data_IF_736303701714
#
_entry.id   IF_736303701714
#
_cell.length_a   1.000
_cell.length_b   1.000
_cell.length_c   1.000
_cell.angle_alpha   90.00
_cell.angle_beta   90.00
_cell.angle_gamma   90.00
#
_symmetry.space_group_name_H-M   'P 1'
#
loop_
_entity.id
_entity.type
_entity.pdbx_description
1 polymer ?
#
# COMPACT_ATOMS: atom_id res chain seq x y z
N UNK A 1 9.71 -5.44 21.02
CA UNK A 1 9.09 -4.40 20.11
C UNK A 1 8.30 -4.10 21.44
N UNK A 2 8.19 -2.69 22.00
CA UNK A 2 7.90 -2.31 23.28
C UNK A 2 5.63 -2.05 23.24
N UNK A 3 5.45 -2.58 24.14
CA UNK A 3 4.03 -2.63 24.55
C UNK A 3 3.12 -1.28 23.97
N UNK A 4 4.36 -0.54 23.63
CA UNK A 4 3.24 1.21 23.45
C UNK A 4 2.96 0.97 22.26
N UNK A 5 3.33 0.50 20.75
CA UNK A 5 2.92 0.23 20.15
C UNK A 5 1.54 -0.63 19.74
N UNK A 6 1.16 -1.39 20.29
CA UNK A 6 0.09 -2.59 20.56
C UNK A 6 -1.40 -1.86 21.13
N UNK A 7 -1.20 -0.70 21.49
CA UNK A 7 -2.47 0.15 21.65
C UNK A 7 -3.49 1.01 21.20
N UNK A 8 -4.44 0.86 20.76
CA UNK A 8 -5.20 1.37 19.56
C UNK A 8 -5.37 2.92 19.33
N UNK A 9 -5.31 2.84 21.02
CA UNK A 9 -5.29 4.73 20.75
C UNK A 9 -3.92 5.36 20.48
N UNK A 10 -2.66 4.53 20.90
CA UNK A 10 -1.72 4.73 20.42
C UNK A 10 -1.45 4.81 18.57
N UNK A 11 -1.62 3.80 18.20
CA UNK A 11 -2.10 3.69 16.19
C UNK A 11 -2.98 5.14 15.94
N UNK A 12 -4.01 5.29 16.67
CA UNK A 12 -4.79 6.52 16.42
C UNK A 12 -4.37 7.78 16.53
N UNK A 13 -3.44 7.92 17.57
CA UNK A 13 -2.71 9.10 17.56
C UNK A 13 -1.45 9.72 16.63
N UNK A 14 -0.74 8.71 16.07
CA UNK A 14 0.32 8.04 15.24
C UNK A 14 -0.52 8.34 13.77
N UNK A 15 -1.86 7.73 13.50
CA UNK A 15 -2.63 8.48 12.67
C UNK A 15 -2.75 9.58 12.49
N UNK A 16 -3.16 10.43 13.48
CA UNK A 16 -4.00 11.54 13.43
C UNK A 16 -2.62 12.51 13.15
N UNK A 17 -1.78 12.65 14.30
CA UNK A 17 -0.59 13.41 13.52
C UNK A 17 0.31 13.26 12.34
N UNK A 18 0.42 11.81 12.03
CA UNK A 18 0.76 11.71 10.12
C UNK A 18 -0.30 12.42 9.02
N UNK A 19 -1.54 12.54 9.57
CA UNK A 19 -2.66 13.08 8.78
C UNK A 19 -2.14 14.64 8.84
N UNK A 20 -2.33 15.50 9.98
CA UNK A 20 -1.95 16.42 10.33
C UNK A 20 -0.67 17.12 9.69
N UNK A 21 0.26 16.43 9.53
CA UNK A 21 1.55 16.67 8.95
C UNK A 21 1.46 16.56 7.51
N UNK A 22 0.66 15.78 6.82
CA UNK A 22 0.81 15.89 5.71
C UNK A 22 -0.62 16.65 5.09
N UNK A 23 -1.64 17.33 5.61
CA UNK A 23 -2.92 18.05 5.22
C UNK A 23 -2.32 19.33 5.58
N UNK A 24 -2.02 19.75 6.89
CA UNK A 24 -1.05 21.05 6.92
C UNK A 24 -0.46 22.03 5.90
N UNK A 25 0.43 21.25 5.70
CA UNK A 25 1.76 22.05 4.55
C UNK A 25 0.50 22.04 2.95
N UNK A 26 -0.61 21.25 2.61
CA UNK A 26 -1.39 21.49 1.41
C UNK A 26 -1.72 22.66 1.58
N UNK A 27 -2.66 23.86 2.66
CA UNK A 27 -3.26 24.50 2.77
C UNK A 27 -2.62 25.88 2.65
N UNK A 28 -1.35 25.88 3.74
CA UNK A 28 -0.10 26.66 4.05
C UNK A 28 1.32 26.31 3.38
N UNK A 29 1.72 27.02 2.60
CA UNK A 29 2.69 27.05 2.07
C UNK A 29 3.70 27.58 3.09
N UNK A 30 4.21 27.06 3.73
CA UNK A 30 5.66 27.33 4.45
C UNK A 30 6.27 26.75 4.36
N UNK A 31 7.63 27.42 3.97
CA UNK A 31 8.95 26.78 3.39
C UNK A 31 9.06 25.23 4.21
N UNK A 32 9.52 25.69 5.44
CA UNK A 32 10.18 24.52 6.57
C UNK A 32 8.94 23.60 6.22
N UNK A 33 7.93 23.70 6.31
CA UNK A 33 6.92 22.72 6.65
C UNK A 33 7.07 21.91 5.08
N UNK A 34 6.92 22.34 4.14
CA UNK A 34 7.07 21.93 2.83
C UNK A 34 8.32 20.88 2.84
N UNK A 35 9.12 21.30 3.27
CA UNK A 35 10.79 20.16 2.90
C UNK A 35 10.26 19.09 3.45
N UNK A 36 10.02 19.29 4.94
CA UNK A 36 9.51 18.14 6.58
C UNK A 36 8.70 17.37 5.74
N UNK A 37 7.60 17.86 5.05
CA UNK A 37 6.40 16.93 4.89
C UNK A 37 7.27 15.99 3.34
N UNK A 38 7.56 16.80 2.18
CA UNK A 38 8.30 15.81 1.27
C UNK A 38 9.27 14.70 1.70
N UNK A 39 10.04 14.89 2.78
CA UNK A 39 10.79 13.88 3.06
C UNK A 39 9.94 12.45 3.49
N UNK A 40 8.81 13.30 4.44
CA UNK A 40 7.94 12.27 5.07
C UNK A 40 7.20 11.32 3.47
N UNK A 41 6.88 12.51 2.96
CA UNK A 41 6.21 11.66 1.25
C UNK A 41 7.14 10.28 0.99
N UNK A 42 8.66 10.84 0.52
CA UNK A 42 9.32 10.07 0.10
C UNK A 42 9.31 9.02 1.02
N UNK A 43 9.67 8.83 2.34
CA UNK A 43 9.75 7.88 2.94
C UNK A 43 8.49 6.56 3.03
N UNK A 44 7.54 7.49 3.12
CA UNK A 44 6.07 6.83 3.33
C UNK A 44 5.79 6.08 1.87
N UNK A 45 6.44 6.63 0.50
CA UNK A 45 6.58 6.08 -0.62
C UNK A 45 7.24 4.77 -0.85
N UNK A 46 8.85 5.07 -0.34
CA UNK A 46 9.48 3.93 -0.27
C UNK A 46 8.91 3.06 0.61
N UNK A 47 8.30 2.89 1.63
CA UNK A 47 7.79 1.95 3.11
C UNK A 47 6.43 1.52 2.17
N UNK A 48 5.79 2.23 1.50
CA UNK A 48 4.47 1.54 0.69
C UNK A 48 5.26 0.46 -1.01
N UNK A 49 5.95 0.84 -1.38
CA UNK A 49 6.53 0.09 -2.42
C UNK A 49 7.40 -0.91 -1.92
N UNK A 50 7.48 -1.02 -0.39
CA UNK A 50 8.27 -2.22 -0.29
C UNK A 50 7.07 -3.39 0.53
N UNK A 51 6.31 -2.46 0.92
CA UNK A 51 4.91 -3.69 1.95
C UNK A 51 4.11 -4.09 0.71
N UNK A 52 4.04 -3.51 -0.53
CA UNK A 52 3.22 -4.03 -1.88
C UNK A 52 4.12 -5.23 -1.97
N UNK A 53 5.82 -5.10 -2.46
CA UNK A 53 6.54 -6.22 -2.68
C UNK A 53 6.30 -7.38 -1.61
N UNK A 54 6.17 -7.16 -0.38
CA UNK A 54 5.71 -8.46 0.73
C UNK A 54 4.51 -9.12 0.70
N UNK A 55 3.60 -7.80 0.51
CA UNK A 55 2.08 -8.33 0.40
C UNK A 55 1.64 -8.99 -1.05
N UNK A 56 2.52 -9.25 -1.82
CA UNK A 56 2.51 -10.11 -3.24
C UNK A 56 2.89 -10.91 -2.78
N UNK A 57 4.98 -11.17 -2.38
CA UNK A 57 5.15 -12.24 -2.32
C UNK A 57 4.58 -13.51 -1.72
N UNK A 58 3.71 -12.51 -0.32
CA UNK A 58 3.15 -13.51 0.97
C UNK A 58 1.69 -14.01 0.53
N UNK A 59 1.38 -13.15 -0.18
CA UNK A 59 0.25 -13.94 -0.87
C UNK A 59 0.19 -14.85 -2.26
N UNK A 60 1.37 -14.71 -2.86
CA UNK A 60 1.67 -15.77 -3.89
C UNK A 60 2.73 -17.17 -3.13
N UNK A 61 3.08 -17.20 -1.61
CA UNK A 61 3.85 -18.54 -1.14
C UNK A 61 2.35 -18.88 -0.46
N UNK A 62 0.91 -18.49 0.21
CA UNK A 62 -0.17 -18.60 0.60
C UNK A 62 -0.66 -19.54 -0.69
N UNK A 63 -1.34 -18.80 -1.60
CA UNK A 63 -1.69 -19.45 -2.65
C UNK A 63 -1.13 -20.51 -2.85
N UNK A 64 0.26 -20.77 -3.18
CA UNK A 64 1.50 -21.87 -3.56
C UNK A 64 0.97 -23.01 -2.78
N UNK A 65 1.13 -22.24 -1.35
CA UNK A 65 0.62 -23.73 -0.33
C UNK A 65 -0.97 -24.35 -0.87
N UNK A 66 -1.70 -23.54 -1.12
CA UNK A 66 -3.17 -24.03 -0.89
C UNK A 66 -3.30 -25.23 -2.68
N UNK A 67 -2.69 -24.65 -3.41
CA UNK A 67 -2.05 -25.28 -4.80
C UNK A 67 -1.71 -26.80 -4.55
N UNK A 68 0.13 -26.52 -3.82
CA UNK A 68 0.59 -27.56 -3.51
C UNK A 68 -0.19 -28.70 -2.35
N UNK A 69 -1.51 -28.07 -1.78
CA UNK A 69 -1.98 -29.50 -0.72
C UNK A 69 -3.50 -30.09 -1.23
N UNK A 70 -3.55 -29.28 -2.61
CA UNK A 70 -4.61 -29.01 -3.59
C UNK A 70 -5.72 -29.53 -2.59
N UNK A 71 -5.98 -28.30 -1.51
CA UNK A 71 -7.55 -28.30 -0.83
C UNK A 71 -8.26 -27.42 -2.06
N UNK A 72 -9.56 -28.01 -1.50
CA UNK A 72 -10.98 -27.64 -2.19
C UNK A 72 -10.74 -26.20 -2.64
N UNK A 73 -10.80 -25.99 -3.82
CA UNK A 73 -10.92 -24.14 -4.26
C UNK A 73 -9.49 -24.34 -5.12
N UNK A 74 -8.67 -25.14 -5.25
CA UNK A 74 -7.07 -24.81 -5.87
C UNK A 74 -7.35 -24.47 -6.92
N UNK A 75 -8.01 -24.36 -7.95
CA UNK A 75 -8.06 -23.90 -9.16
C UNK A 75 -8.10 -22.79 -9.35
N UNK A 76 -9.37 -22.14 -8.21
CA UNK A 76 -9.37 -20.85 -7.94
C UNK A 76 -8.10 -19.82 -7.88
N UNK A 77 -7.31 -20.49 -6.90
CA UNK A 77 -6.23 -19.91 -6.06
C UNK A 77 -4.97 -19.70 -7.87
N UNK A 78 -4.84 -20.79 -8.53
CA UNK A 78 -4.45 -20.47 -9.85
C UNK A 78 -4.95 -19.28 -10.53
N UNK A 79 -6.03 -19.03 -10.60
CA UNK A 79 -6.54 -18.14 -11.40
C UNK A 79 -6.03 -16.56 -10.63
N UNK A 80 -6.34 -16.30 -9.15
CA UNK A 80 -5.91 -15.43 -8.49
C UNK A 80 -4.12 -15.29 -8.79
N UNK A 81 -3.65 -16.14 -8.76
CA UNK A 81 -2.25 -16.31 -8.91
C UNK A 81 -2.02 -15.57 -10.33
N UNK A 82 -2.61 -15.92 -11.34
CA UNK A 82 -2.26 -15.93 -12.91
C UNK A 82 -2.90 -14.33 -12.82
N UNK A 83 -3.90 -13.52 -12.25
CA UNK A 83 -4.51 -12.51 -12.50
C UNK A 83 -3.94 -11.64 -11.96
N UNK A 84 -2.65 -12.18 -10.73
CA UNK A 84 -1.71 -11.03 -9.59
C UNK A 84 -0.47 -11.14 -10.27
N UNK A 85 -0.01 -12.05 -11.19
CA UNK A 85 1.18 -11.69 -12.42
C UNK A 85 0.78 -10.75 -13.34
N UNK A 86 -0.63 -10.68 -14.20
CA UNK A 86 -1.01 -10.11 -15.18
C UNK A 86 -1.29 -8.54 -14.59
N UNK A 87 -1.87 -8.25 -13.17
CA UNK A 87 -1.95 -7.23 -12.87
C UNK A 87 -0.35 -6.44 -12.64
N UNK A 88 0.45 -7.19 -11.94
CA UNK A 88 1.96 -6.59 -11.66
C UNK A 88 2.67 -6.39 -12.84
N UNK A 89 2.65 -7.39 -13.97
CA UNK A 89 3.36 -7.16 -15.28
C UNK A 89 2.46 -5.82 -16.08
N UNK A 90 1.65 -5.53 -15.83
CA UNK A 90 0.59 -4.41 -16.81
C UNK A 90 0.99 -3.11 -15.75
N UNK A 91 1.25 -3.05 -14.56
CA UNK A 91 1.68 -2.15 -13.99
C UNK A 91 2.64 -1.85 -14.07
N UNK A 92 3.70 -2.67 -14.06
CA UNK A 92 5.25 -2.48 -14.07
C UNK A 92 5.35 -1.77 -15.97
N UNK A 93 4.64 -2.20 -17.51
CA UNK A 93 4.58 -1.91 -18.15
C UNK A 93 4.17 -0.77 -18.57
N UNK A 94 2.88 -0.38 -18.32
CA UNK A 94 1.61 0.54 -18.59
C UNK A 94 1.80 1.93 -17.72
N UNK A 95 2.02 1.63 -15.94
CA UNK A 95 1.51 2.59 -15.48
C UNK A 95 2.42 3.77 -15.02
N UNK A 96 3.72 3.66 -15.90
CA UNK A 96 4.36 4.79 -16.25
C UNK A 96 4.08 6.06 -17.38
N UNK A 97 3.29 5.16 -18.20
CA UNK A 97 3.45 5.60 -19.46
C UNK A 97 1.53 5.97 -19.88
N UNK A 98 0.51 5.78 -19.27
CA UNK A 98 -0.55 6.22 -19.22
C UNK A 98 -1.47 6.95 -18.16
N UNK A 99 -1.75 7.92 -18.99
CA UNK A 99 -2.23 9.12 -17.63
C UNK A 99 -3.45 8.52 -17.08
N UNK A 100 -4.25 7.41 -17.56
CA UNK A 100 -5.66 6.77 -17.16
C UNK A 100 -4.99 6.16 -16.17
N UNK A 101 -4.01 5.32 -16.21
CA UNK A 101 -3.23 4.23 -15.45
C UNK A 101 -2.70 5.34 -13.87
N UNK A 102 -2.27 6.12 -13.85
CA UNK A 102 -1.54 6.87 -13.28
C UNK A 102 -2.94 7.64 -12.45
N UNK A 103 -4.04 7.66 -12.64
CA UNK A 103 -5.19 8.41 -12.11
C UNK A 103 -5.83 7.44 -11.52
N UNK A 104 -6.60 6.23 -12.42
CA UNK A 104 -7.01 5.21 -11.36
C UNK A 104 -5.98 4.78 -9.78
N UNK A 105 -4.50 4.84 -9.84
CA UNK A 105 -3.52 4.89 -8.79
C UNK A 105 -3.90 5.90 -7.99
N UNK A 106 -3.94 7.16 -7.85
CA UNK A 106 -4.03 8.30 -7.66
C UNK A 106 -5.44 8.35 -6.73
N UNK A 107 -6.53 8.37 -7.66
CA UNK A 107 -8.03 8.37 -7.39
C UNK A 107 -9.16 7.48 -6.60
N UNK A 108 -8.06 6.41 -6.73
CA UNK A 108 -8.51 4.69 -6.16
C UNK A 108 -8.20 4.33 -5.42
N UNK A 109 -6.73 3.50 -6.24
CA UNK A 109 -5.71 2.48 -5.28
C UNK A 109 -5.48 3.01 -3.59
N UNK A 110 -5.03 4.06 -4.37
CA UNK A 110 -4.26 4.95 -2.87
C UNK A 110 -5.28 5.18 -1.68
N UNK A 111 -6.10 5.72 -1.85
CA UNK A 111 -7.07 6.08 -0.65
C UNK A 111 -7.69 4.27 -0.21
N UNK A 112 -8.38 3.22 -1.44
CA UNK A 112 -8.36 2.47 -1.02
C UNK A 112 -7.38 1.48 0.06
N UNK A 113 -6.11 1.62 -0.44
CA UNK A 113 -4.94 1.35 0.36
C UNK A 113 -4.75 1.72 1.31
N UNK A 114 -5.03 3.04 1.69
CA UNK A 114 -4.67 3.69 3.14
C UNK A 114 -5.80 3.33 3.77
N UNK A 115 -6.86 2.89 3.61
CA UNK A 115 -7.98 1.85 4.54
C UNK A 115 -7.93 0.87 4.85
N UNK A 116 -7.16 0.17 3.65
CA UNK A 116 -6.75 -1.30 4.09
C UNK A 116 -5.88 -1.27 4.70
N UNK A 117 -4.98 -0.72 4.90
CA UNK A 117 -3.33 -0.91 5.95
C UNK A 117 -3.79 -0.07 7.59
N UNK A 118 -5.09 0.72 7.21
CA UNK A 118 -5.51 1.26 8.54
C UNK A 118 -6.37 1.08 9.40
N UNK A 119 -6.84 -0.87 8.67
CA UNK A 119 -7.39 -1.32 9.63
C UNK A 119 -7.10 -2.71 9.81
N UNK A 120 -5.80 -2.92 8.96
CA UNK A 120 -4.84 -4.30 9.24
C UNK A 120 -3.79 -3.88 10.56
#
# INVERSE_FOLDING_TARGET
>A
MSSFFKSRSAQITVLIISFLLVFVPYFIPWGPLDWFSGKLMTIAAVTNAFTIVIAVYSQFRRSGRFINERRKGWVYHIYLLVLLVVMTLSGFIFGQHVGAYQWILLAVVTPLSSVIYGIL
#
